data_IF_050540068062
#
_entry.id   IF_050540068062
#
_cell.length_a   1.000
_cell.length_b   1.000
_cell.length_c   1.000
_cell.angle_alpha   90.00
_cell.angle_beta   90.00
_cell.angle_gamma   90.00
#
_symmetry.space_group_name_H-M   'P 1'
#
loop_
_entity.id
_entity.type
_entity.pdbx_description
1 polymer ?
#
# COMPACT_ATOMS: atom_id res chain seq x y z
N UNK A 1 -23.14 30.69 9.54
CA UNK A 1 -21.95 30.07 10.26
C UNK A 1 -20.92 29.16 9.43
N UNK A 2 -20.14 29.83 8.80
CA UNK A 2 -19.06 29.34 8.36
C UNK A 2 -18.05 28.59 9.22
N UNK A 3 -18.10 27.05 9.04
CA UNK A 3 -17.26 26.08 9.88
C UNK A 3 -16.04 26.57 9.61
N UNK A 4 -15.35 26.72 9.90
CA UNK A 4 -13.26 26.76 9.81
C UNK A 4 -13.30 25.66 9.63
N UNK A 5 -12.28 25.64 8.14
CA UNK A 5 -11.95 24.08 7.99
C UNK A 5 -11.29 22.95 8.88
N UNK A 6 -12.04 21.90 9.19
CA UNK A 6 -11.40 21.13 9.98
C UNK A 6 -9.95 20.53 9.81
N UNK A 7 -9.05 21.04 10.86
CA UNK A 7 -7.78 21.06 11.00
C UNK A 7 -6.86 22.09 11.25
N UNK A 8 -7.65 23.12 11.37
CA UNK A 8 -6.61 24.36 11.83
C UNK A 8 -6.74 24.83 13.14
N UNK A 9 -7.25 24.22 14.39
CA UNK A 9 -6.96 24.89 15.86
C UNK A 9 -7.92 23.36 16.19
N UNK A 10 -6.96 21.80 15.62
CA UNK A 10 -7.76 20.88 16.17
C UNK A 10 -6.98 20.35 17.25
N UNK A 11 -7.81 20.28 18.73
CA UNK A 11 -6.95 19.71 19.57
C UNK A 11 -6.10 17.99 19.23
N UNK A 12 -5.36 17.84 19.96
CA UNK A 12 -4.70 16.56 19.36
C UNK A 12 -5.80 15.17 20.03
N UNK A 13 -7.03 15.44 21.16
CA UNK A 13 -7.84 14.28 21.12
C UNK A 13 -9.12 14.21 20.08
N UNK A 14 -8.86 15.60 19.56
CA UNK A 14 -9.93 16.18 18.46
C UNK A 14 -9.14 15.41 17.33
N UNK A 15 -8.29 15.24 17.05
CA UNK A 15 -7.26 14.94 16.15
C UNK A 15 -7.58 13.13 15.81
N UNK A 16 -7.05 12.52 17.26
CA UNK A 16 -7.19 11.38 17.48
C UNK A 16 -8.94 10.11 16.99
N UNK A 17 -9.68 11.26 17.38
CA UNK A 17 -11.28 11.32 17.30
C UNK A 17 -11.45 11.19 15.83
N UNK A 18 -11.12 12.09 15.15
CA UNK A 18 -11.26 11.91 13.55
C UNK A 18 -10.46 11.20 12.87
N UNK A 19 -8.95 10.63 13.11
CA UNK A 19 -8.45 9.46 12.49
C UNK A 19 -9.21 8.60 12.55
N UNK A 20 -9.62 7.87 14.27
CA UNK A 20 -10.51 6.58 14.09
C UNK A 20 -11.93 7.02 13.00
N UNK A 21 -12.32 8.03 12.87
CA UNK A 21 -13.80 8.02 12.44
C UNK A 21 -13.21 8.09 10.52
N UNK A 22 -11.99 8.52 10.45
CA UNK A 22 -11.43 8.05 9.11
C UNK A 22 -10.95 6.61 8.95
N UNK A 23 -10.60 5.90 10.02
CA UNK A 23 -10.48 4.31 9.40
C UNK A 23 -11.80 3.50 9.53
N UNK A 24 -12.83 4.10 10.46
CA UNK A 24 -14.17 3.76 9.87
C UNK A 24 -14.49 3.74 8.75
N UNK A 25 -14.74 5.20 8.35
CA UNK A 25 -15.06 5.03 6.84
C UNK A 25 -14.18 4.33 5.93
N UNK A 26 -12.78 4.31 5.89
CA UNK A 26 -11.98 3.72 4.96
C UNK A 26 -12.62 1.84 5.07
N UNK A 27 -12.59 1.47 6.18
CA UNK A 27 -12.81 0.07 6.89
C UNK A 27 -14.74 0.13 5.46
N UNK A 28 -15.72 1.08 5.73
CA UNK A 28 -16.76 0.66 5.06
C UNK A 28 -16.14 0.73 3.32
N UNK A 29 -15.39 2.07 3.10
CA UNK A 29 -15.53 2.40 1.65
C UNK A 29 -14.83 1.08 1.10
N UNK A 30 -13.83 0.65 1.61
CA UNK A 30 -12.87 -0.39 0.74
C UNK A 30 -12.57 -1.72 1.99
N UNK A 31 -13.73 -2.71 2.06
CA UNK A 31 -14.03 -3.73 2.72
C UNK A 31 -12.74 -4.74 1.90
N UNK A 32 -12.27 -4.98 0.65
CA UNK A 32 -11.94 -5.76 -0.69
C UNK A 32 -10.19 -5.19 -0.17
N UNK A 33 -9.72 -4.26 0.94
CA UNK A 33 -8.22 -3.86 0.91
C UNK A 33 -7.38 -5.01 1.27
N UNK A 34 -6.28 -5.44 0.59
CA UNK A 34 -5.34 -6.21 1.09
C UNK A 34 -4.44 -6.40 0.12
N UNK A 35 -2.65 -7.13 0.65
CA UNK A 35 -1.96 -7.19 -0.23
C UNK A 35 -2.55 -7.62 -1.58
N UNK A 36 -2.07 -6.77 -2.37
CA UNK A 36 -2.41 -7.38 -3.88
C UNK A 36 -1.25 -7.86 -4.54
N UNK A 37 -0.14 -8.17 -3.85
CA UNK A 37 1.16 -9.39 -4.46
C UNK A 37 0.82 -10.26 -3.65
N UNK A 38 0.66 -11.58 -5.16
CA UNK A 38 0.19 -13.13 -4.90
C UNK A 38 1.42 -13.82 -4.14
N UNK A 39 1.18 -14.53 -2.95
CA UNK A 39 2.50 -15.09 -2.30
C UNK A 39 1.12 -16.35 -1.51
N UNK A 40 1.75 -17.24 -1.27
CA UNK A 40 1.51 -18.78 -0.69
C UNK A 40 2.34 -18.58 0.53
N UNK A 41 3.66 -18.03 0.53
CA UNK A 41 4.72 -17.96 1.91
C UNK A 41 5.71 -16.50 2.23
N UNK A 42 5.69 -16.79 3.14
CA UNK A 42 6.74 -15.28 3.41
C UNK A 42 8.14 -15.54 2.67
N UNK A 43 8.48 -16.37 1.98
CA UNK A 43 9.78 -16.13 0.98
C UNK A 43 9.02 -15.32 0.19
N UNK A 44 7.80 -16.08 -0.42
CA UNK A 44 7.08 -15.38 -1.73
C UNK A 44 7.09 -14.20 -1.64
N UNK A 45 6.50 -13.75 -0.56
CA UNK A 45 6.20 -12.52 -0.27
C UNK A 45 7.32 -11.28 -0.43
N UNK A 46 8.36 -11.55 0.79
CA UNK A 46 9.41 -11.25 0.31
C UNK A 46 10.15 -10.92 -0.78
N UNK A 47 9.99 -11.90 -2.09
CA UNK A 47 10.36 -11.82 -3.39
C UNK A 47 9.64 -10.59 -4.38
N UNK A 48 8.17 -11.08 -4.24
CA UNK A 48 7.67 -10.39 -4.87
C UNK A 48 7.38 -8.96 -4.52
N UNK A 49 7.51 -8.34 -3.05
CA UNK A 49 7.88 -7.20 -2.48
C UNK A 49 9.11 -6.80 -3.21
N UNK A 50 10.23 -6.89 -3.32
CA UNK A 50 11.22 -6.82 -3.61
C UNK A 50 11.39 -6.25 -5.22
N UNK A 51 10.56 -7.58 -6.33
CA UNK A 51 10.24 -6.80 -7.57
C UNK A 51 9.40 -5.66 -8.00
N UNK A 52 8.41 -5.71 -6.83
CA UNK A 52 7.40 -4.25 -6.98
C UNK A 52 7.76 -3.11 -6.89
N UNK A 53 9.48 -3.49 -6.63
CA UNK A 53 9.90 -1.81 -6.52
C UNK A 53 10.47 -1.16 -8.22
N UNK A 54 9.34 -0.33 -8.03
CA UNK A 54 9.09 0.43 -9.23
C UNK A 54 8.59 0.18 -10.44
N UNK A 55 8.04 -1.24 -10.22
CA UNK A 55 6.66 -1.68 -10.99
C UNK A 55 5.19 -1.78 -10.30
N UNK A 56 4.33 -2.71 -11.27
CA UNK A 56 2.97 -3.39 -10.98
C UNK A 56 2.92 -4.02 -10.30
N UNK A 57 2.32 -4.04 -9.61
CA UNK A 57 1.89 -5.65 -8.71
C UNK A 57 1.15 -6.56 -9.75
N UNK A 58 0.45 -6.30 -10.67
CA UNK A 58 -0.26 -6.88 -11.87
C UNK A 58 1.07 -7.15 -12.49
N UNK A 59 2.28 -6.82 -12.54
CA UNK A 59 3.45 -7.20 -13.76
C UNK A 59 4.38 -8.32 -12.92
N UNK A 60 4.52 -8.11 -11.49
CA UNK A 60 4.70 -9.03 -10.47
C UNK A 60 4.23 -10.23 -10.63
N UNK A 61 3.14 -10.37 -10.34
CA UNK A 61 1.89 -11.55 -10.33
C UNK A 61 1.75 -12.22 -11.73
N UNK A 62 2.13 -11.27 -12.40
CA UNK A 62 2.51 -11.86 -13.95
C UNK A 62 3.35 -13.26 -13.75
N UNK A 63 4.96 -12.39 -13.78
CA UNK A 63 6.20 -12.97 -13.76
C UNK A 63 6.19 -14.06 -12.07
N UNK A 64 6.10 -13.55 -11.01
CA UNK A 64 5.99 -14.38 -9.82
C UNK A 64 5.98 -16.25 -10.22
N UNK A 65 4.46 -16.60 -10.76
CA UNK A 65 3.91 -18.13 -10.59
C UNK A 65 5.46 -18.84 -11.26
N UNK A 66 5.74 -18.38 -12.40
CA UNK A 66 6.92 -19.04 -13.21
C UNK A 66 8.30 -19.04 -11.93
N UNK A 67 8.32 -18.01 -11.85
CA UNK A 67 9.66 -17.83 -10.36
C UNK A 67 9.67 -18.70 -9.62
N UNK A 68 8.65 -18.51 -8.93
CA UNK A 68 8.44 -19.67 -7.56
C UNK A 68 8.26 -20.98 -7.98
N UNK A 69 7.90 -21.32 -8.84
CA UNK A 69 8.13 -23.08 -9.36
C UNK A 69 9.49 -23.23 -9.79
N UNK A 70 9.91 -22.32 -9.94
CA UNK A 70 11.23 -22.57 -10.68
C UNK A 70 12.39 -22.19 -9.32
N UNK A 71 12.46 -21.29 -8.23
CA UNK A 71 12.80 -20.90 -6.55
C UNK A 71 11.98 -21.29 -5.74
N UNK A 72 11.76 -22.74 -5.43
CA UNK A 72 11.04 -22.70 -3.95
C UNK A 72 11.31 -22.65 -2.96
N UNK A 73 12.53 -22.20 -2.83
CA UNK A 73 13.14 -22.31 -1.18
C UNK A 73 14.65 -20.91 -1.42
N UNK A 74 14.37 -20.89 -0.35
CA UNK A 74 15.85 -19.86 -0.01
C UNK A 74 17.50 -20.32 -0.67
N UNK A 75 17.33 -21.66 -0.87
CA UNK A 75 18.43 -22.31 -1.31
C UNK A 75 18.50 -22.56 -2.98
N UNK A 76 17.56 -22.69 -3.66
CA UNK A 76 17.28 -22.33 -5.02
C UNK A 76 17.51 -21.30 -5.17
N UNK A 77 17.14 -20.05 -4.72
CA UNK A 77 17.73 -18.27 -4.78
C UNK A 77 19.14 -18.58 -4.86
N UNK A 78 19.57 -18.84 -3.73
CA UNK A 78 21.28 -18.50 -3.57
C UNK A 78 21.86 -19.24 -4.35
N UNK A 79 21.80 -20.53 -4.91
CA UNK A 79 22.47 -21.44 -6.08
C UNK A 79 22.02 -21.04 -7.90
N UNK A 80 20.88 -19.87 -7.53
CA UNK A 80 20.38 -19.87 -9.00
C UNK A 80 21.19 -19.58 -9.57
N UNK A 81 21.28 -19.64 -11.02
CA UNK A 81 22.08 -18.80 -12.19
C UNK A 81 21.01 -17.63 -12.53
N UNK A 82 22.55 -16.91 -12.75
CA UNK A 82 22.25 -15.45 -12.77
C UNK A 82 21.96 -14.87 -14.09
N UNK A 83 21.86 -15.61 -15.31
CA UNK A 83 21.45 -15.10 -16.50
C UNK A 83 20.03 -15.53 -16.71
N UNK A 84 19.54 -16.87 -15.99
CA UNK A 84 18.04 -17.49 -16.12
C UNK A 84 17.75 -16.51 -14.67
N UNK A 85 18.21 -16.28 -14.09
CA UNK A 85 17.29 -15.36 -13.14
C UNK A 85 16.87 -13.71 -13.57
N UNK A 86 17.64 -13.05 -14.01
CA UNK A 86 17.38 -11.62 -14.93
C UNK A 86 16.44 -12.19 -16.32
N UNK A 87 16.35 -12.96 -16.78
CA UNK A 87 15.44 -13.99 -18.10
C UNK A 87 14.54 -13.96 -17.51
N UNK A 88 13.76 -14.52 -16.54
CA UNK A 88 12.45 -14.66 -15.72
C UNK A 88 12.18 -13.31 -15.14
N UNK A 89 12.97 -12.31 -14.63
CA UNK A 89 12.36 -11.36 -14.19
C UNK A 89 12.56 -10.09 -14.79
N UNK A 90 13.04 -10.31 -16.00
CA UNK A 90 13.06 -9.25 -17.41
C UNK A 90 12.17 -7.91 -17.20
N UNK A 91 10.43 -8.59 -17.05
CA UNK A 91 9.85 -7.68 -17.18
C UNK A 91 9.39 -6.76 -16.12
N UNK A 92 9.63 -7.41 -14.90
CA UNK A 92 9.75 -6.08 -13.92
C UNK A 92 10.62 -4.64 -13.81
N UNK A 93 11.12 -4.60 -14.36
CA UNK A 93 12.47 -3.34 -14.43
C UNK A 93 13.21 -3.95 -13.34
N UNK A 94 14.67 -2.82 -13.92
CA UNK A 94 15.49 -3.13 -13.03
C UNK A 94 15.85 -4.48 -12.59
N UNK A 95 16.11 -5.42 -13.21
CA UNK A 95 16.11 -6.67 -13.21
C UNK A 95 17.47 -7.59 -12.69
N UNK A 96 18.52 -6.11 -13.17
CA UNK A 96 20.29 -6.95 -12.63
C UNK A 96 19.96 -6.74 -11.27
N UNK A 97 19.58 -5.37 -10.13
CA UNK A 97 19.44 -4.98 -9.31
C UNK A 97 18.78 -6.15 -8.46
N UNK A 98 17.23 -5.96 -8.93
CA UNK A 98 16.71 -6.96 -8.47
C UNK A 98 17.44 -8.43 -8.30
N UNK A 99 17.93 -9.25 -8.98
CA UNK A 99 18.73 -10.80 -9.29
C UNK A 99 19.51 -10.29 -8.00
N UNK A 100 20.28 -9.22 -7.76
CA UNK A 100 21.62 -9.00 -6.90
C UNK A 100 20.86 -9.56 -5.57
N UNK A 101 19.69 -8.53 -5.57
CA UNK A 101 18.99 -8.66 -4.37
C UNK A 101 18.11 -10.07 -3.83
N UNK A 102 17.77 -10.91 -5.00
CA UNK A 102 17.52 -11.92 -4.67
C UNK A 102 18.48 -13.29 -4.21
N UNK A 103 19.16 -13.04 -5.64
CA UNK A 103 20.41 -13.99 -4.68
C UNK A 103 21.35 -13.75 -3.62
N UNK A 104 21.45 -12.70 -3.19
CA UNK A 104 21.96 -11.98 -1.68
C UNK A 104 21.12 -12.58 -0.85
N UNK A 105 19.62 -12.22 -0.80
CA UNK A 105 18.31 -12.76 0.53
C UNK A 105 18.20 -14.30 0.30
N UNK A 106 18.40 -15.02 -0.87
CA UNK A 106 18.35 -16.43 -0.62
C UNK A 106 20.21 -16.61 0.40
N UNK A 107 21.09 -16.32 0.17
CA UNK A 107 22.27 -16.65 0.97
C UNK A 107 22.02 -16.06 1.73
N UNK A 108 21.71 -14.87 2.31
CA UNK A 108 21.61 -14.40 3.92
C UNK A 108 19.94 -15.67 4.72
N UNK A 109 19.43 -15.69 4.28
CA UNK A 109 18.23 -16.76 4.79
C UNK A 109 19.37 -17.73 5.58
N UNK A 110 19.98 -18.67 4.15
CA UNK A 110 21.01 -19.99 4.10
C UNK A 110 21.56 -19.77 5.56
N UNK A 111 22.50 -18.66 5.52
CA UNK A 111 23.48 -18.39 6.40
C UNK A 111 23.22 -18.25 7.80
N UNK A 112 22.11 -17.59 8.21
CA UNK A 112 21.63 -17.00 9.31
C UNK A 112 20.23 -17.25 10.12
N UNK A 113 19.44 -17.82 9.15
CA UNK A 113 17.85 -18.53 9.64
C UNK A 113 17.78 -19.79 8.77
N UNK A 114 18.86 -20.87 8.58
CA UNK A 114 17.92 -21.95 7.91
C UNK A 114 17.10 -21.87 7.05
N UNK A 115 17.44 -20.99 6.02
CA UNK A 115 16.59 -20.73 4.82
C UNK A 115 14.99 -20.93 4.61
N UNK A 116 14.79 -20.18 6.51
CA UNK A 116 13.33 -19.16 6.75
C UNK A 116 13.41 -17.87 6.57
N UNK A 117 12.16 -17.33 6.67
CA UNK A 117 11.95 -15.70 6.44
C UNK A 117 11.49 -15.46 7.82
N UNK A 118 12.84 -14.66 8.92
CA UNK A 118 12.26 -14.34 10.19
C UNK A 118 11.02 -14.03 10.50
N UNK A 119 10.39 -13.73 11.41
CA UNK A 119 9.04 -12.72 11.80
C UNK A 119 9.52 -11.75 12.66
N UNK A 120 10.54 -10.69 12.56
CA UNK A 120 11.04 -9.81 13.29
C UNK A 120 11.47 -8.90 12.55
N UNK A 121 11.13 -7.50 12.88
CA UNK A 121 11.47 -6.52 12.46
C UNK A 121 12.95 -6.23 12.47
N UNK A 122 13.80 -6.31 13.48
CA UNK A 122 14.92 -5.88 13.76
C UNK A 122 16.16 -6.82 12.60
N UNK A 123 15.31 -8.29 12.26
CA UNK A 123 15.68 -9.27 11.79
C UNK A 123 15.75 -9.06 10.25
N UNK A 124 14.40 -8.93 9.83
CA UNK A 124 14.20 -8.65 8.05
C UNK A 124 15.17 -7.56 7.82
N UNK A 125 15.00 -6.17 8.52
CA UNK A 125 15.66 -5.23 7.67
C UNK A 125 17.34 -5.06 7.32
N UNK A 126 17.53 -6.14 8.14
CA UNK A 126 18.74 -6.76 7.70
C UNK A 126 19.15 -7.40 6.24
N UNK A 127 18.76 -7.94 5.60
CA UNK A 127 18.31 -8.67 4.56
C UNK A 127 18.50 -8.10 3.26
N UNK A 128 19.37 -8.70 2.35
CA UNK A 128 19.56 -7.66 0.94
C UNK A 128 17.96 -7.84 0.33
N UNK A 129 17.75 -5.75 -0.24
CA UNK A 129 16.58 -5.76 -0.54
C UNK A 129 15.52 -6.13 0.27
N UNK A 130 15.33 -5.81 1.60
CA UNK A 130 14.00 -5.54 2.80
C UNK A 130 14.41 -4.45 3.16
N UNK A 131 14.42 -3.17 3.18
CA UNK A 131 13.73 -2.16 4.28
C UNK A 131 12.78 -2.00 4.84
N UNK A 132 12.17 -1.27 5.88
CA UNK A 132 11.56 -1.07 6.49
C UNK A 132 9.97 -1.13 6.26
N UNK A 133 9.96 -0.71 4.90
CA UNK A 133 8.41 -0.86 4.59
C UNK A 133 8.40 -2.42 4.04
N UNK A 134 8.85 -2.62 3.35
CA UNK A 134 9.30 -4.26 2.83
C UNK A 134 9.03 -5.34 4.12
N UNK A 135 9.83 -4.89 4.82
CA UNK A 135 9.43 -5.58 6.16
C UNK A 135 8.35 -5.73 7.09
N UNK A 136 7.31 -4.25 6.76
CA UNK A 136 6.08 -3.97 7.81
C UNK A 136 5.25 -4.59 6.32
N UNK A 137 5.15 -5.47 5.02
CA UNK A 137 4.40 -5.74 4.48
C UNK A 137 4.80 -6.98 4.96
N UNK A 138 6.03 -7.96 4.62
CA UNK A 138 6.34 -9.17 5.14
C UNK A 138 5.57 -9.72 6.65
N UNK A 139 5.94 -8.29 7.47
CA UNK A 139 5.25 -8.70 8.95
C UNK A 139 3.68 -8.77 8.68
N UNK A 140 2.96 -8.26 8.54
CA UNK A 140 1.49 -8.06 8.65
C UNK A 140 0.75 -8.90 7.88
N UNK A 141 1.55 -9.33 6.74
CA UNK A 141 0.55 -10.06 5.50
C UNK A 141 1.33 -11.88 5.90
N UNK A 142 2.15 -12.26 6.22
CA UNK A 142 3.09 -13.59 6.44
C UNK A 142 2.83 -13.85 7.95
N UNK A 143 3.35 -12.70 9.39
CA UNK A 143 2.91 -13.37 10.34
C UNK A 143 2.27 -12.43 11.24
N UNK A 144 1.15 -11.95 10.80
CA UNK A 144 -0.38 -11.46 11.30
C UNK A 144 0.96 -10.16 12.34
N UNK A 145 1.75 -9.97 12.06
CA UNK A 145 2.66 -9.06 13.05
C UNK A 145 2.17 -7.36 12.74
N UNK A 146 1.68 -6.41 13.00
CA UNK A 146 0.73 -5.42 12.86
C UNK A 146 1.88 -4.83 12.31
N UNK A 147 1.56 -4.10 11.27
CA UNK A 147 2.89 -2.68 10.73
C UNK A 147 2.11 -1.83 10.16
N UNK A 148 2.42 -0.42 10.07
CA UNK A 148 2.13 0.28 9.15
C UNK A 148 3.33 0.39 8.45
N UNK A 149 2.80 0.55 7.01
CA UNK A 149 3.20 0.38 5.83
C UNK A 149 3.28 1.68 5.27
N UNK A 150 4.53 2.65 5.32
CA UNK A 150 4.36 3.89 5.06
C UNK A 150 4.90 4.06 3.31
N UNK A 151 3.88 3.57 2.60
CA UNK A 151 4.42 4.17 0.94
C UNK A 151 4.09 5.79 0.42
N UNK A 152 3.95 6.01 -0.44
CA UNK A 152 3.93 7.45 -1.30
C UNK A 152 2.19 8.03 -0.78
N UNK A 153 1.38 6.81 -1.23
CA UNK A 153 -0.18 6.83 -0.95
C UNK A 153 -0.73 7.37 0.20
N UNK A 154 0.19 6.40 1.18
CA UNK A 154 -0.43 6.74 2.66
C UNK A 154 0.37 7.98 2.97
N UNK A 155 1.99 8.27 2.86
CA UNK A 155 2.20 9.38 3.60
C UNK A 155 1.46 11.06 2.66
N UNK A 156 1.18 10.85 1.40
CA UNK A 156 0.22 11.99 0.61
C UNK A 156 -1.57 12.01 1.42
N UNK A 157 -2.07 11.02 1.98
CA UNK A 157 -3.02 10.95 2.62
C UNK A 157 -3.13 11.21 3.94
N UNK A 158 -1.79 11.17 4.32
CA UNK A 158 -1.89 10.99 6.24
C UNK A 158 -1.59 12.77 6.65
N UNK A 159 -0.91 13.44 4.97
CA UNK A 159 -0.54 14.99 5.16
C UNK A 159 -1.84 15.36 4.52
N UNK A 160 -2.69 14.69 4.11
CA UNK A 160 -3.89 15.94 3.40
C UNK A 160 -4.86 15.42 4.41
N UNK A 161 -5.30 14.33 5.77
CA UNK A 161 -6.06 14.31 6.16
C UNK A 161 -5.41 15.32 7.36
N UNK A 162 -3.95 16.10 7.16
CA UNK A 162 -3.18 16.75 8.78
C UNK A 162 -3.36 16.06 9.78
N UNK A 163 -3.26 14.76 9.79
CA UNK A 163 -3.02 13.73 10.36
C UNK A 163 -1.73 13.55 11.24
N UNK A 164 -0.88 14.53 10.44
CA UNK A 164 0.96 14.21 11.19
C UNK A 164 1.54 15.33 9.92
N UNK A 165 2.36 16.19 10.58
CA UNK A 165 3.91 17.16 9.32
C UNK A 165 4.96 16.18 9.31
N UNK A 166 5.00 15.23 9.84
CA UNK A 166 6.68 14.94 10.19
C UNK A 166 5.98 13.88 8.37
N UNK A 167 7.95 14.05 7.66
CA UNK A 167 8.12 13.89 6.37
C UNK A 167 8.70 12.51 6.28
N UNK A 168 9.52 12.04 7.23
CA UNK A 168 11.01 10.78 7.29
C UNK A 168 9.16 9.88 7.55
N UNK A 169 9.56 8.47 6.81
CA UNK A 169 7.79 7.41 7.08
C UNK A 169 8.47 7.02 8.08
N UNK A 170 9.39 6.68 8.79
CA UNK A 170 9.68 6.25 10.43
C UNK A 170 8.79 7.12 11.57
N UNK A 171 8.71 8.17 11.31
CA UNK A 171 8.11 9.07 12.35
C UNK A 171 6.93 9.30 11.75
N UNK A 172 6.53 9.13 10.39
CA UNK A 172 4.85 8.76 10.13
C UNK A 172 4.32 7.69 10.58
N UNK A 173 5.00 6.45 10.44
CA UNK A 173 4.58 5.37 11.07
C UNK A 173 3.75 5.54 12.33
N UNK A 174 5.06 6.26 13.64
CA UNK A 174 5.29 6.54 15.25
C UNK A 174 3.97 7.36 15.08
N UNK A 175 4.18 8.25 14.24
CA UNK A 175 2.83 10.05 14.89
C UNK A 175 1.42 8.66 14.38
N UNK A 176 1.57 8.27 12.91
CA UNK A 176 -0.20 7.38 12.73
C UNK A 176 -0.01 6.14 13.49
N UNK A 177 0.43 5.33 14.17
CA UNK A 177 0.42 4.41 14.90
C UNK A 177 -0.62 4.78 16.59
N UNK A 178 0.16 6.35 17.32
CA UNK A 178 -0.16 6.64 18.25
C UNK A 178 -1.99 7.05 18.06
N UNK A 179 -2.54 7.45 16.50
CA UNK A 179 -3.61 7.47 16.35
C UNK A 179 -4.74 6.41 16.47
N UNK A 180 -4.19 5.36 16.24
CA UNK A 180 -4.70 4.23 15.60
C UNK A 180 -4.48 2.98 16.98
N UNK A 181 -5.57 1.78 17.23
CA UNK A 181 -5.07 0.54 17.84
C UNK A 181 -4.41 -0.19 16.89
N UNK A 182 -3.32 -0.72 17.83
CA UNK A 182 -2.21 -1.29 17.15
C UNK A 182 -2.75 -2.57 15.88
N UNK A 183 -3.46 -3.58 16.22
CA UNK A 183 -4.39 -4.54 15.93
C UNK A 183 -4.95 -4.27 14.19
N UNK A 184 -5.05 -2.55 13.99
CA UNK A 184 -5.66 -2.47 12.97
C UNK A 184 -4.76 -1.55 11.82
N UNK A 185 -3.35 -1.54 12.12
CA UNK A 185 -2.42 -0.95 11.24
C UNK A 185 -2.10 -1.25 10.01
N UNK A 186 -2.30 -2.65 10.08
CA UNK A 186 -1.70 -3.41 8.73
C UNK A 186 -2.77 -3.47 7.77
N UNK A 187 -4.51 -3.53 8.10
CA UNK A 187 -5.25 -3.21 6.92
C UNK A 187 -5.21 -2.07 6.97
N UNK A 188 -5.40 -1.02 7.95
CA UNK A 188 -5.24 0.54 7.93
C UNK A 188 -4.31 1.06 7.03
N UNK A 189 -3.17 0.16 6.95
CA UNK A 189 -2.44 0.75 5.59
C UNK A 189 -2.66 0.29 3.96
N UNK A 190 -2.95 -0.79 4.27
CA UNK A 190 -4.24 -1.38 2.81
C UNK A 190 -5.20 -0.50 2.48
N UNK A 191 -6.02 -0.54 3.67
CA UNK A 191 -7.03 0.77 3.19
C UNK A 191 -7.00 2.37 2.30
N UNK A 192 -5.68 2.69 3.46
CA UNK A 192 -5.57 4.36 2.75
C UNK A 192 -4.87 3.75 1.55
N UNK A 193 -4.21 3.11 1.21
CA UNK A 193 -3.19 2.88 0.17
C UNK A 193 -4.31 3.13 -1.42
N UNK A 194 -5.08 2.21 -1.08
CA UNK A 194 -6.34 1.35 -1.74
C UNK A 194 -7.05 3.15 -2.02
N UNK A 195 -7.83 3.76 -1.22
CA UNK A 195 -8.01 5.33 -1.21
C UNK A 195 -7.55 6.22 -1.80
N UNK A 196 -5.77 6.01 -2.04
CA UNK A 196 -4.81 6.79 -2.46
C UNK A 196 -4.85 6.63 -3.85
N UNK A 197 -4.46 5.41 -4.17
CA UNK A 197 -4.98 4.82 -5.63
C UNK A 197 -6.04 4.87 -6.21
N UNK A 198 -7.23 4.55 -5.42
CA UNK A 198 -8.75 4.56 -6.24
C UNK A 198 -9.37 6.30 -6.59
N UNK A 199 -9.45 6.67 -5.10
CA UNK A 199 -10.38 7.89 -4.84
C UNK A 199 -9.33 9.46 -5.04
N UNK A 200 -8.10 9.52 -3.64
CA UNK A 200 -7.36 10.71 -3.43
C UNK A 200 -6.33 10.79 -4.71
N UNK A 201 -6.41 10.74 -5.86
CA UNK A 201 -5.02 10.71 -6.41
C UNK A 201 -4.19 11.94 -6.21
N UNK A 202 -2.85 11.92 -6.81
CA UNK A 202 -1.77 12.81 -6.55
C UNK A 202 -2.32 13.95 -7.01
N UNK A 203 -2.41 14.16 -8.27
CA UNK A 203 -2.56 15.29 -9.16
C UNK A 203 -4.36 16.27 -9.14
N UNK A 204 -5.44 15.18 -9.23
CA UNK A 204 -6.74 15.61 -9.04
C UNK A 204 -7.54 14.20 -8.18
N UNK A 205 -7.32 14.65 -7.18
CA UNK A 205 -8.07 13.53 -6.20
C UNK A 205 -9.88 13.67 -6.76
N UNK A 206 -10.56 13.26 -6.55
CA UNK A 206 -12.34 12.50 -6.66
C UNK A 206 -12.70 13.31 -5.61
N UNK A 207 -12.92 14.39 -5.03
CA UNK A 207 -13.01 15.64 -3.81
C UNK A 207 -14.63 15.70 -3.34
N UNK A 208 -15.49 15.58 -4.75
CA UNK A 208 -16.93 15.19 -4.52
C UNK A 208 -17.69 13.89 -4.90
N UNK A 209 -16.74 12.76 -4.81
CA UNK A 209 -17.20 11.73 -4.69
C UNK A 209 -16.02 10.61 -4.03
N UNK A 210 -15.81 11.85 -3.28
CA UNK A 210 -15.17 10.71 -1.87
C UNK A 210 -16.12 11.03 -0.57
N UNK A 211 -15.81 9.30 0.07
CA UNK A 211 -16.63 9.18 1.38
C UNK A 211 -16.22 9.72 2.76
N UNK A 212 -14.66 10.56 2.49
CA UNK A 212 -13.97 11.41 3.39
C UNK A 212 -14.40 12.72 3.34
N UNK A 213 -14.97 13.16 2.50
CA UNK A 213 -15.41 14.51 2.47
C UNK A 213 -15.29 15.27 3.41
N UNK A 214 -16.15 14.69 4.35
CA UNK A 214 -16.47 15.68 5.22
C UNK A 214 -15.54 15.71 6.75
N UNK A 215 -14.78 14.90 6.16
CA UNK A 215 -13.76 14.72 7.23
C UNK A 215 -11.96 15.64 6.68
N UNK A 216 -12.13 15.49 5.18
CA UNK A 216 -11.05 16.04 5.43
C UNK A 216 -10.40 17.54 5.22
N UNK A 217 -9.72 17.95 5.62
CA UNK A 217 -9.18 19.43 5.62
C UNK A 217 -8.71 19.90 4.40
N UNK A 218 -8.49 19.26 3.02
CA UNK A 218 -8.02 19.44 1.95
C UNK A 218 -9.18 19.45 1.30
N UNK A 219 -10.57 18.90 1.68
CA UNK A 219 -11.51 18.92 0.42
C UNK A 219 -11.45 20.13 -0.41
N UNK A 220 -11.65 19.79 -1.32
CA UNK A 220 -11.66 21.21 -2.92
C UNK A 220 -10.03 21.20 -3.35
N UNK A 221 -8.73 20.52 -3.01
CA UNK A 221 -8.29 20.42 -3.43
C UNK A 221 -7.82 19.61 -5.37
N UNK A 222 -9.68 18.93 -5.41
CA UNK A 222 -9.38 18.23 -6.37
C UNK A 222 -11.17 18.60 -6.61
N UNK A 223 -11.67 18.45 -8.18
CA UNK A 223 -13.15 18.71 -8.51
C UNK A 223 -14.10 18.38 -7.08
N UNK A 224 -15.05 19.55 -6.99
CA UNK A 224 -16.00 18.81 -5.70
C UNK A 224 -17.34 18.78 -6.61
N UNK A 225 -17.62 19.31 -7.52
CA UNK A 225 -18.94 18.89 -8.36
C UNK A 225 -18.81 17.23 -8.58
N UNK A 226 -20.07 16.41 -8.36
CA UNK A 226 -19.86 15.21 -7.86
C UNK A 226 -19.59 14.42 -9.22
N UNK A 227 -20.54 14.89 -10.27
CA UNK A 227 -20.45 14.53 -11.73
C UNK A 227 -18.71 14.53 -12.51
N UNK A 228 -18.13 15.73 -12.58
CA UNK A 228 -17.20 15.67 -12.73
C UNK A 228 -15.74 15.14 -11.67
N UNK A 229 -16.26 14.72 -9.97
CA UNK A 229 -15.37 13.93 -9.56
C UNK A 229 -15.07 12.07 -9.81
N UNK A 230 -16.56 12.24 -10.09
CA UNK A 230 -17.32 10.61 -10.23
C UNK A 230 -16.19 9.91 -11.78
N UNK A 231 -16.35 10.90 -12.85
CA UNK A 231 -15.41 10.10 -13.75
C UNK A 231 -13.57 10.36 -13.21
N UNK A 232 -13.01 10.43 -12.12
CA UNK A 232 -11.91 10.41 -11.57
C UNK A 232 -11.58 9.51 -10.59
N UNK A 233 -12.80 8.59 -9.87
CA UNK A 233 -12.57 7.50 -9.30
C UNK A 233 -11.83 6.26 -10.52
N UNK A 234 -11.23 5.04 -9.94
CA UNK A 234 -10.53 4.14 -10.45
C UNK A 234 -10.77 2.96 -10.15
N UNK A 235 -10.53 1.42 -10.75
CA UNK A 235 -10.53 0.35 -10.61
C UNK A 235 -11.68 -0.20 -10.60
N UNK A 236 -11.73 -1.90 -10.41
CA UNK A 236 -12.96 -2.59 -10.65
C UNK A 236 -14.33 -1.86 -9.37
N UNK A 237 -14.02 -1.27 -8.45
CA UNK A 237 -15.13 -1.04 -7.74
C UNK A 237 -15.43 0.56 -7.62
N UNK A 238 -14.92 0.41 -9.13
CA UNK A 238 -15.12 2.40 -9.36
C UNK A 238 -16.99 3.06 -8.80
N UNK A 239 -17.54 2.07 -9.15
CA UNK A 239 -19.03 2.38 -9.58
C UNK A 239 -19.66 1.84 -7.74
N UNK A 240 -19.31 1.71 -7.13
CA UNK A 240 -19.42 1.18 -5.76
C UNK A 240 -19.21 2.07 -4.76
N UNK A 241 -17.51 2.98 -5.04
CA UNK A 241 -17.29 4.01 -4.34
C UNK A 241 -17.90 5.34 -4.85
N UNK A 242 -18.76 5.52 -6.05
CA UNK A 242 -19.45 6.29 -6.33
C UNK A 242 -20.62 6.57 -5.66
N UNK A 243 -21.61 5.44 -5.25
CA UNK A 243 -22.64 4.87 -4.53
C UNK A 243 -22.55 5.07 -3.23
N UNK A 244 -20.74 4.48 -2.28
CA UNK A 244 -20.58 5.08 -1.24
C UNK A 244 -20.30 6.15 -1.16
N UNK A 245 -20.18 6.98 -1.74
CA UNK A 245 -20.30 8.37 -1.90
C UNK A 245 -21.19 9.05 -1.84
N UNK A 246 -22.52 8.78 -2.23
CA UNK A 246 -23.81 9.71 -2.16
C UNK A 246 -23.69 9.95 -4.02
N UNK A 247 -23.33 9.11 -5.00
CA UNK A 247 -23.07 9.83 -6.11
C UNK A 247 -23.64 9.16 -7.25
N UNK A 248 -23.92 9.32 -8.49
CA UNK A 248 -24.53 8.21 -9.27
C UNK A 248 -23.59 7.40 -10.06
N UNK A 249 -23.74 5.91 -9.92
CA UNK A 249 -23.00 5.06 -10.50
C UNK A 249 -22.52 5.20 -12.08
N UNK A 250 -23.22 5.89 -12.50
CA UNK A 250 -23.77 5.92 -14.02
C UNK A 250 -22.65 6.79 -14.83
N UNK A 251 -22.56 8.10 -14.00
CA UNK A 251 -21.22 9.07 -13.76
C UNK A 251 -20.10 8.56 -14.27
N UNK A 252 -20.16 7.53 -13.66
CA UNK A 252 -18.14 6.54 -13.89
C UNK A 252 -17.85 5.87 -15.04
N UNK A 253 -17.06 6.24 -16.12
CA UNK A 253 -16.85 5.96 -17.36
C UNK A 253 -16.33 4.62 -17.08
N UNK A 254 -16.71 3.40 -17.84
CA UNK A 254 -16.21 2.38 -18.04
C UNK A 254 -14.84 1.94 -18.12
N UNK A 255 -14.09 2.66 -19.15
CA UNK A 255 -12.71 3.35 -19.14
C UNK A 255 -11.81 3.32 -17.01
N UNK A 256 -12.95 3.83 -16.84
CA UNK A 256 -12.46 3.99 -15.00
C UNK A 256 -12.31 2.71 -14.15
N UNK A 257 -12.91 1.86 -14.52
CA UNK A 257 -13.31 0.49 -13.92
C UNK A 257 -12.25 -0.43 -14.54
N UNK A 258 -11.56 -0.22 -15.71
CA UNK A 258 -10.79 -1.43 -16.58
C UNK A 258 -9.57 -1.13 -15.96
N UNK A 259 -9.46 0.75 -15.22
CA UNK A 259 -8.33 1.05 -15.60
C UNK A 259 -7.04 0.94 -14.56
N UNK A 260 -6.20 0.29 -14.70
CA UNK A 260 -5.05 -0.29 -13.94
C UNK A 260 -4.88 0.68 -12.70
N UNK A 261 -4.65 0.43 -11.11
CA UNK A 261 -4.52 1.22 -10.02
C UNK A 261 -3.00 1.34 -9.54
N UNK A 262 -2.62 2.16 -10.12
CA UNK A 262 -0.94 2.30 -9.69
C UNK A 262 -0.15 2.53 -8.39
#
# INVERSE_FOLDING_TARGET
MTSSPPGASETDLGRKRRARKIGRVLAETHPDAHCELDHSNALELAVATILSAQCTDKKVNEVTPKLFARYPSAAAYAGADRGEMEELIRPTGFYRNKTDSLLKLGQALLDRYDGTVPGRLVDLVTLPGIGRKTANVILGNAFDVPGITVDTHFQRLVHRWRLTTETDPVKIEHAIGALYDKRDWSMLSHRIIFHGRRVCHARKPACGACTLAKLCPSYGTGPTEPAAAAKLLKGPRARDLAVAAGVDPELVPAQAIAAEVP
#
